data_IF_916448636664
#
_entry.id   IF_916448636664
#
_cell.length_a   1.000
_cell.length_b   1.000
_cell.length_c   1.000
_cell.angle_alpha   90.00
_cell.angle_beta   90.00
_cell.angle_gamma   90.00
#
_symmetry.space_group_name_H-M   'P 1'
#
loop_
_entity.id
_entity.type
_entity.pdbx_description
1 polymer ?
#
# COMPACT_ATOMS: atom_id res chain seq x y z
N UNK A 1 -42.22 -57.10 6.03
CA UNK A 1 -42.96 -56.02 7.70
C UNK A 1 -43.62 -55.58 7.20
N UNK A 2 -44.83 -55.00 7.45
CA UNK A 2 -45.33 -53.82 6.91
C UNK A 2 -45.16 -53.01 8.39
N UNK A 3 -44.70 -51.52 8.27
CA UNK A 3 -44.24 -50.46 9.17
C UNK A 3 -45.09 -50.61 10.31
N UNK A 4 -44.64 -50.52 11.65
CA UNK A 4 -45.69 -50.19 12.69
C UNK A 4 -46.44 -48.85 12.43
N UNK A 5 -48.16 -49.36 12.61
CA UNK A 5 -48.94 -48.13 12.45
C UNK A 5 -48.58 -47.17 13.73
N UNK A 6 -48.35 -46.07 13.31
CA UNK A 6 -48.48 -44.98 15.11
C UNK A 6 -49.87 -44.40 14.31
N UNK A 7 -50.70 -44.31 15.95
CA UNK A 7 -51.87 -43.87 15.86
C UNK A 7 -51.65 -42.59 16.34
N UNK A 8 -52.37 -41.59 15.37
CA UNK A 8 -52.51 -40.06 16.15
C UNK A 8 -53.86 -39.63 16.76
N UNK A 9 -53.83 -39.41 17.25
CA UNK A 9 -55.54 -38.49 17.78
C UNK A 9 -55.63 -37.26 16.82
N UNK A 10 -56.42 -37.12 16.24
CA UNK A 10 -57.23 -35.94 14.72
C UNK A 10 -58.16 -35.11 15.98
N UNK A 11 -57.43 -34.15 16.83
CA UNK A 11 -58.28 -33.46 17.70
C UNK A 11 -59.26 -32.45 16.90
N UNK A 12 -58.92 -31.86 15.78
CA UNK A 12 -60.35 -31.71 14.69
C UNK A 12 -60.88 -32.32 14.33
N UNK A 13 -61.09 -33.54 14.32
CA UNK A 13 -61.88 -34.55 13.72
C UNK A 13 -62.73 -35.42 15.20
N UNK A 14 -62.27 -35.59 16.60
CA UNK A 14 -61.92 -36.05 17.38
C UNK A 14 -62.15 -37.62 17.03
N UNK A 15 -61.12 -38.36 16.16
CA UNK A 15 -60.78 -39.65 15.80
C UNK A 15 -59.33 -40.00 16.17
N UNK A 16 -59.13 -41.34 15.99
CA UNK A 16 -57.84 -41.95 16.27
C UNK A 16 -57.35 -41.73 14.79
N UNK A 17 -56.44 -41.59 14.31
CA UNK A 17 -55.87 -41.69 12.56
C UNK A 17 -54.62 -42.41 12.62
N UNK A 18 -54.28 -43.14 11.79
CA UNK A 18 -53.13 -44.30 11.47
C UNK A 18 -52.19 -43.02 10.32
N UNK A 19 -50.89 -43.41 11.05
CA UNK A 19 -50.25 -42.64 9.74
C UNK A 19 -48.91 -43.98 9.51
N UNK A 20 -48.17 -43.77 8.78
CA UNK A 20 -47.25 -44.72 8.44
C UNK A 20 -46.09 -44.34 8.90
N UNK A 21 -46.07 -45.05 9.72
CA UNK A 21 -44.42 -45.28 10.42
C UNK A 21 -43.51 -45.39 9.39
N UNK A 22 -42.04 -45.26 9.95
CA UNK A 22 -41.09 -46.28 9.93
C UNK A 22 -41.17 -47.65 9.91
N UNK A 23 -40.45 -48.74 9.73
CA UNK A 23 -40.04 -50.17 10.37
C UNK A 23 -40.02 -49.89 11.65
N UNK A 24 -39.46 -49.31 12.23
CA UNK A 24 -39.15 -48.99 14.04
C UNK A 24 -40.01 -48.45 14.81
N UNK A 25 -41.03 -47.59 13.89
CA UNK A 25 -42.34 -47.14 14.08
C UNK A 25 -42.24 -45.76 14.78
N UNK A 26 -41.01 -44.90 14.12
CA UNK A 26 -40.26 -43.80 14.20
C UNK A 26 -41.06 -43.20 13.16
N UNK A 27 -41.89 -41.73 13.14
CA UNK A 27 -42.50 -40.79 12.52
C UNK A 27 -40.47 -39.80 12.20
N UNK A 28 -40.69 -39.83 10.68
CA UNK A 28 -39.98 -38.57 10.22
C UNK A 28 -40.93 -37.91 9.71
N UNK A 29 -40.32 -36.66 10.32
CA UNK A 29 -41.06 -35.72 9.88
C UNK A 29 -39.84 -34.65 9.33
N UNK A 30 -39.54 -34.88 7.84
CA UNK A 30 -38.72 -33.74 7.47
C UNK A 30 -39.67 -32.35 7.32
N UNK A 31 -39.20 -31.79 8.35
CA UNK A 31 -39.18 -30.08 7.92
C UNK A 31 -38.31 -29.94 6.60
N UNK A 32 -39.56 -30.03 5.07
CA UNK A 32 -38.34 -29.40 3.82
C UNK A 32 -38.64 -28.17 4.09
N UNK A 33 -37.28 -27.66 4.53
CA UNK A 33 -37.11 -25.95 4.44
C UNK A 33 -36.76 -25.49 3.23
N UNK A 34 -37.56 -25.43 2.07
CA UNK A 34 -37.59 -25.22 1.32
C UNK A 34 -37.18 -23.18 0.91
N UNK A 35 -37.50 -22.90 1.61
CA UNK A 35 -36.79 -21.03 1.95
C UNK A 35 -36.95 -21.17 3.42
N UNK A 36 -35.87 -19.77 3.56
CA UNK A 36 -35.25 -19.54 4.98
C UNK A 36 -36.56 -18.94 5.90
N UNK A 37 -38.22 -18.70 5.39
CA UNK A 37 -38.68 -18.52 6.43
C UNK A 37 -39.63 -19.54 6.64
N UNK A 38 -39.39 -20.93 6.42
CA UNK A 38 -39.90 -21.98 6.58
C UNK A 38 -39.33 -22.23 8.25
N UNK A 39 -38.53 -21.94 8.28
CA UNK A 39 -38.12 -21.99 9.83
C UNK A 39 -38.63 -20.83 10.77
N UNK A 40 -39.51 -21.41 11.35
CA UNK A 40 -40.75 -20.80 12.26
C UNK A 40 -40.09 -20.12 13.75
N UNK A 41 -38.82 -19.91 14.07
CA UNK A 41 -38.01 -19.70 14.71
C UNK A 41 -37.56 -18.45 14.40
N UNK A 42 -37.21 -17.97 12.98
CA UNK A 42 -36.28 -16.87 12.50
C UNK A 42 -37.39 -15.55 12.62
N UNK A 43 -37.29 -14.87 13.75
CA UNK A 43 -37.86 -13.52 14.10
C UNK A 43 -36.67 -13.16 14.03
N UNK A 44 -36.15 -12.73 13.12
CA UNK A 44 -34.98 -11.47 12.79
C UNK A 44 -35.52 -10.64 12.23
N UNK A 45 -35.33 -9.25 11.45
CA UNK A 45 -35.64 -8.29 10.39
C UNK A 45 -35.14 -8.81 9.35
N UNK A 46 -36.16 -8.48 8.00
CA UNK A 46 -35.92 -8.58 6.82
C UNK A 46 -34.59 -8.19 6.65
N UNK A 47 -33.62 -8.93 5.76
CA UNK A 47 -32.25 -8.48 5.46
C UNK A 47 -33.02 -7.01 4.37
N UNK A 48 -31.99 -5.80 4.31
CA UNK A 48 -32.14 -4.89 3.47
C UNK A 48 -31.56 -5.50 2.33
N UNK A 49 -31.46 -4.38 1.30
CA UNK A 49 -30.72 -4.78 -0.14
C UNK A 49 -29.55 -3.62 0.50
N UNK A 50 -28.27 -4.70 -0.54
CA UNK A 50 -26.59 -4.44 -0.23
C UNK A 50 -26.51 -5.03 1.26
N UNK A 51 -26.88 -5.41 1.84
CA UNK A 51 -26.86 -6.59 2.96
C UNK A 51 -26.09 -8.13 2.88
N UNK A 52 -24.93 -8.14 3.20
CA UNK A 52 -24.03 -9.64 3.15
C UNK A 52 -24.06 -10.29 4.78
N UNK A 53 -23.87 -11.87 4.67
CA UNK A 53 -23.98 -12.67 5.67
C UNK A 53 -22.68 -12.70 6.14
N UNK A 54 -21.59 -12.62 7.18
CA UNK A 54 -20.64 -12.00 7.57
C UNK A 54 -20.52 -13.17 9.33
N UNK A 55 -19.28 -13.87 9.49
CA UNK A 55 -19.06 -14.94 10.39
C UNK A 55 -18.64 -13.80 11.67
N UNK A 56 -19.49 -13.35 12.61
CA UNK A 56 -18.75 -12.41 13.88
C UNK A 56 -18.10 -13.48 14.24
N UNK A 57 -16.76 -13.68 14.75
CA UNK A 57 -16.15 -14.72 15.51
C UNK A 57 -16.04 -13.84 17.14
N UNK A 58 -16.32 -12.53 17.83
CA UNK A 58 -16.62 -11.86 18.76
C UNK A 58 -18.24 -12.51 19.33
N UNK A 59 -19.20 -12.55 18.02
CA UNK A 59 -20.18 -13.20 18.84
C UNK A 59 -20.49 -15.14 18.75
N UNK A 60 -19.50 -15.47 17.67
CA UNK A 60 -19.22 -17.19 17.37
C UNK A 60 -20.84 -17.73 16.59
N UNK A 61 -21.63 -16.23 15.93
CA UNK A 61 -22.65 -16.32 15.38
C UNK A 61 -22.01 -15.40 13.70
N UNK A 62 -23.43 -16.58 12.78
CA UNK A 62 -23.29 -15.77 11.55
C UNK A 62 -24.45 -13.97 11.50
N UNK A 63 -23.80 -12.76 11.18
CA UNK A 63 -24.54 -11.61 11.56
C UNK A 63 -24.75 -11.50 9.60
N UNK A 64 -25.81 -10.35 9.79
CA UNK A 64 -26.00 -9.38 8.44
C UNK A 64 -25.53 -8.16 8.50
N UNK A 65 -24.57 -7.81 8.00
CA UNK A 65 -23.92 -6.87 7.70
C UNK A 65 -23.66 -5.56 6.40
N UNK A 66 -24.15 -4.55 6.48
CA UNK A 66 -24.65 -3.48 4.98
C UNK A 66 -23.04 -3.28 4.45
N UNK A 67 -22.96 -4.14 3.15
CA UNK A 67 -21.48 -3.56 2.79
C UNK A 67 -21.62 -2.33 2.10
N UNK A 68 -21.71 -1.62 2.62
CA UNK A 68 -20.91 0.32 2.62
C UNK A 68 -19.42 0.53 2.21
N UNK A 69 -18.97 -0.31 1.93
CA UNK A 69 -17.72 -0.09 2.03
C UNK A 69 -17.11 0.72 0.56
N UNK A 70 -16.72 1.69 1.32
CA UNK A 70 -15.68 2.83 0.60
C UNK A 70 -14.48 2.62 0.41
N UNK A 71 -13.78 1.36 0.83
CA UNK A 71 -12.42 0.98 0.74
C UNK A 71 -11.99 -0.30 0.60
N UNK A 72 -10.91 -0.50 -0.05
CA UNK A 72 -10.25 -1.76 0.26
C UNK A 72 -9.19 -1.34 1.31
N UNK A 73 -8.89 -2.28 1.99
CA UNK A 73 -7.92 -2.13 3.34
C UNK A 73 -7.00 -2.98 3.59
N UNK A 74 -5.85 -3.09 3.69
CA UNK A 74 -5.09 -4.80 4.19
C UNK A 74 -5.00 -4.68 5.63
N UNK A 75 -4.04 -5.35 6.03
CA UNK A 75 -4.60 -6.51 7.47
C UNK A 75 -3.84 -5.46 8.53
N UNK A 76 -2.73 -4.53 8.50
CA UNK A 76 -2.59 -3.62 9.68
C UNK A 76 -2.98 -2.54 9.33
N UNK A 77 -3.90 -1.81 8.13
CA UNK A 77 -4.50 -0.41 8.04
C UNK A 77 -3.88 0.22 7.14
N UNK A 78 -2.75 -0.04 6.91
CA UNK A 78 -1.74 1.24 6.13
C UNK A 78 -1.82 1.65 4.64
N UNK A 79 -2.32 0.43 4.20
CA UNK A 79 -2.52 0.19 2.55
C UNK A 79 -4.10 0.55 2.46
N UNK A 80 -4.23 1.39 1.84
CA UNK A 80 -6.16 1.31 0.95
C UNK A 80 -6.42 1.56 -0.33
N UNK A 81 -7.25 1.59 -0.80
CA UNK A 81 -7.83 2.36 -1.84
C UNK A 81 -9.22 2.54 -1.47
N UNK A 82 -9.03 3.70 -1.46
CA UNK A 82 -10.27 4.86 -0.92
C UNK A 82 -11.01 5.13 -2.02
N UNK A 83 -12.76 5.27 -2.53
CA UNK A 83 -13.75 5.61 -3.00
C UNK A 83 -14.49 7.08 -2.25
N UNK A 84 -14.25 6.91 -1.07
CA UNK A 84 -15.15 8.09 -0.57
C UNK A 84 -14.55 8.37 0.53
N UNK A 85 -13.80 9.36 1.34
CA UNK A 85 -13.71 10.06 2.62
C UNK A 85 -14.67 11.04 2.90
N UNK A 86 -15.43 11.80 2.47
CA UNK A 86 -16.79 12.14 2.69
C UNK A 86 -18.22 12.24 1.36
N UNK A 87 -19.09 12.70 1.99
CA UNK A 87 -20.23 12.12 0.98
C UNK A 87 -19.59 12.93 -0.30
N UNK A 88 -20.32 12.55 -1.36
CA UNK A 88 -20.05 12.53 -3.10
C UNK A 88 -18.80 13.24 -3.15
N UNK A 89 -17.10 13.01 -2.38
CA UNK A 89 -16.40 13.64 -2.86
C UNK A 89 -16.09 12.89 -4.79
N UNK A 90 -16.45 11.64 -5.31
CA UNK A 90 -15.98 11.29 -6.35
C UNK A 90 -14.45 11.14 -6.30
N UNK A 91 -13.66 11.19 -5.37
CA UNK A 91 -12.30 11.34 -5.50
C UNK A 91 -12.17 9.12 -5.14
N UNK A 92 -11.22 8.71 -5.89
CA UNK A 92 -10.67 7.87 -5.22
C UNK A 92 -8.99 7.92 -5.68
N UNK A 93 -8.25 7.39 -3.99
CA UNK A 93 -7.35 7.32 -3.87
C UNK A 93 -6.62 6.31 -3.43
N UNK A 94 -4.94 5.82 -3.80
CA UNK A 94 -4.41 4.86 -3.19
C UNK A 94 -3.35 5.15 -2.28
N UNK A 95 -3.44 4.44 -0.98
CA UNK A 95 -2.32 4.60 -0.02
C UNK A 95 -1.84 3.76 0.24
N UNK A 96 -0.51 3.75 1.10
CA UNK A 96 0.70 3.08 0.87
C UNK A 96 1.28 3.85 1.90
N UNK A 97 1.41 2.87 3.32
CA UNK A 97 2.16 3.14 4.51
C UNK A 97 1.04 4.42 4.81
N UNK A 98 0.73 4.64 4.36
CA UNK A 98 -0.43 5.97 5.35
C UNK A 98 -0.45 7.14 4.20
N UNK A 99 0.79 6.89 3.21
CA UNK A 99 0.70 8.10 2.35
C UNK A 99 0.17 7.72 1.23
N UNK A 100 -0.69 9.01 0.35
CA UNK A 100 -1.13 8.72 -0.97
C UNK A 100 -0.36 8.69 -1.78
N UNK A 101 -0.58 7.56 -2.66
CA UNK A 101 0.60 7.00 -4.12
C UNK A 101 -0.38 7.41 -5.37
N UNK A 102 -1.33 7.66 -5.16
CA UNK A 102 -2.76 7.63 -6.48
C UNK A 102 -3.79 8.48 -5.63
N UNK A 103 -3.98 9.13 -6.99
CA UNK A 103 -5.33 9.75 -6.61
C UNK A 103 -5.71 10.31 -7.99
N UNK A 104 -7.04 10.13 -8.43
CA UNK A 104 -8.38 10.44 -9.49
C UNK A 104 -9.01 11.59 -8.72
N UNK A 105 -8.76 12.04 -9.11
CA UNK A 105 -9.91 13.60 -8.83
C UNK A 105 -11.08 13.24 -9.62
N UNK A 106 -12.32 14.22 -8.94
CA UNK A 106 -13.72 13.93 -9.44
C UNK A 106 -13.93 14.48 -10.85
N UNK A 107 -13.15 15.32 -11.63
CA UNK A 107 -13.21 15.35 -13.00
C UNK A 107 -12.17 14.35 -14.19
N UNK A 108 -12.11 12.86 -13.32
CA UNK A 108 -10.89 12.40 -13.78
C UNK A 108 -9.43 12.24 -13.41
N UNK A 109 -9.12 13.49 -13.70
CA UNK A 109 -7.72 13.46 -13.60
C UNK A 109 -6.82 12.73 -12.32
N UNK A 110 -6.01 12.08 -13.10
CA UNK A 110 -4.70 11.18 -12.46
C UNK A 110 -4.21 12.01 -11.52
N UNK A 111 -3.19 11.84 -10.84
CA UNK A 111 -2.10 12.06 -9.82
C UNK A 111 -1.80 11.11 -9.46
N UNK A 112 -0.18 10.70 -9.66
CA UNK A 112 0.63 10.09 -8.99
C UNK A 112 1.43 11.18 -7.77
N UNK A 113 2.22 10.18 -6.66
CA UNK A 113 3.32 10.90 -6.17
C UNK A 113 4.44 11.01 -6.89
N UNK A 114 5.07 12.07 -6.46
CA UNK A 114 5.97 12.72 -7.42
C UNK A 114 7.08 12.03 -8.36
N UNK A 115 6.93 12.35 -9.12
CA UNK A 115 7.89 11.03 -10.13
C UNK A 115 9.19 12.01 -10.48
N UNK A 116 10.15 11.33 -9.91
CA UNK A 116 11.69 11.46 -10.19
C UNK A 116 11.80 12.29 -11.44
N UNK A 117 12.51 13.24 -11.14
CA UNK A 117 13.37 14.29 -12.81
C UNK A 117 13.64 15.42 -12.12
N UNK A 118 15.05 15.58 -12.93
CA UNK A 118 15.84 16.19 -12.62
C UNK A 118 16.81 16.93 -14.11
N UNK A 119 16.53 18.12 -14.42
CA UNK A 119 17.66 18.53 -15.84
C UNK A 119 18.70 19.21 -14.93
N UNK A 120 19.91 19.09 -15.00
CA UNK A 120 20.92 19.75 -14.91
C UNK A 120 21.85 20.28 -16.22
N UNK A 121 22.49 21.22 -15.83
CA UNK A 121 23.25 21.90 -17.05
C UNK A 121 24.30 22.23 -16.62
N UNK A 122 25.70 22.63 -17.37
CA UNK A 122 26.69 23.61 -16.77
C UNK A 122 26.43 25.52 -17.44
N UNK A 123 26.85 25.81 -16.05
CA UNK A 123 26.78 27.24 -15.85
C UNK A 123 27.97 27.87 -17.05
N UNK A 124 27.45 28.79 -17.66
CA UNK A 124 28.17 29.97 -18.22
C UNK A 124 29.42 29.44 -19.28
N UNK A 125 30.17 28.31 -19.45
CA UNK A 125 31.39 27.85 -20.15
C UNK A 125 31.05 26.82 -20.78
N UNK A 126 32.13 26.39 -21.80
CA UNK A 126 32.03 24.70 -21.99
C UNK A 126 32.85 24.60 -21.22
N UNK A 127 33.26 22.82 -20.99
CA UNK A 127 33.83 22.28 -20.44
C UNK A 127 35.24 21.52 -21.45
N UNK A 128 36.67 22.12 -21.81
CA UNK A 128 37.50 20.98 -21.76
C UNK A 128 37.31 19.99 -21.55
N UNK A 129 37.54 18.91 -22.87
CA UNK A 129 37.56 17.60 -22.30
C UNK A 129 39.17 17.37 -23.02
N UNK A 130 40.20 16.91 -22.58
CA UNK A 130 40.96 16.95 -23.33
C UNK A 130 40.64 15.21 -24.10
N UNK A 131 41.62 14.77 -25.76
CA UNK A 131 42.13 13.81 -25.64
C UNK A 131 42.64 12.61 -24.95
N UNK A 132 41.84 11.54 -24.52
CA UNK A 132 42.14 10.35 -24.00
C UNK A 132 42.21 10.57 -22.09
N UNK A 133 41.84 11.75 -22.32
CA UNK A 133 41.32 11.70 -20.60
C UNK A 133 40.33 11.42 -19.96
N UNK A 134 39.87 11.04 -18.70
CA UNK A 134 38.35 10.49 -18.57
C UNK A 134 38.24 11.86 -17.50
N UNK A 135 37.54 12.87 -17.68
CA UNK A 135 36.86 13.80 -16.70
C UNK A 135 35.13 13.82 -16.87
N UNK A 136 34.70 14.00 -15.36
CA UNK A 136 34.16 14.34 -14.97
C UNK A 136 32.95 15.45 -15.52
N UNK A 137 32.04 15.29 -15.96
CA UNK A 137 31.03 16.58 -16.96
C UNK A 137 30.70 17.36 -15.73
N UNK A 138 30.69 18.89 -15.92
CA UNK A 138 30.27 19.60 -14.80
C UNK A 138 28.86 19.88 -15.34
N UNK A 139 28.20 19.32 -13.99
CA UNK A 139 26.70 20.00 -14.05
C UNK A 139 26.60 20.50 -13.35
N UNK A 140 26.75 21.81 -12.80
CA UNK A 140 26.40 22.87 -11.57
C UNK A 140 25.71 23.90 -11.80
N UNK A 141 24.58 23.51 -12.46
CA UNK A 141 23.35 24.49 -12.60
C UNK A 141 22.45 23.33 -12.46
N UNK A 142 21.25 23.87 -12.39
CA UNK A 142 19.94 22.49 -12.29
C UNK A 142 18.67 23.98 -12.82
N UNK A 143 18.12 23.28 -13.59
CA UNK A 143 16.98 23.85 -14.69
C UNK A 143 15.38 23.60 -13.19
N UNK A 144 15.51 22.31 -13.05
CA UNK A 144 14.91 21.77 -12.39
C UNK A 144 14.94 20.16 -11.56
N UNK A 145 14.94 20.12 -10.39
CA UNK A 145 15.24 18.79 -9.62
C UNK A 145 13.91 18.60 -8.45
N UNK A 146 13.06 17.77 -9.26
CA UNK A 146 11.70 17.93 -8.01
C UNK A 146 11.78 16.66 -6.96
N UNK A 147 12.68 16.10 -6.62
CA UNK A 147 12.90 15.34 -5.36
C UNK A 147 14.00 15.16 -5.01
N UNK A 148 14.80 16.36 -5.32
CA UNK A 148 16.20 16.72 -5.09
C UNK A 148 17.43 15.50 -5.14
N UNK A 149 17.55 15.09 -5.65
CA UNK A 149 17.46 13.82 -6.30
C UNK A 149 19.03 13.69 -7.24
N UNK A 150 19.73 14.72 -7.45
CA UNK A 150 20.62 15.41 -8.44
C UNK A 150 21.63 16.03 -7.35
N UNK A 151 22.55 15.71 -7.38
CA UNK A 151 23.76 16.34 -5.76
C UNK A 151 24.78 16.67 -7.11
N UNK A 152 24.65 18.29 -7.48
CA UNK A 152 25.58 18.77 -7.78
C UNK A 152 26.78 19.59 -6.67
N UNK A 153 26.93 18.89 -5.96
CA UNK A 153 28.06 19.72 -4.72
C UNK A 153 28.94 18.50 -5.00
N UNK A 154 29.07 17.00 -5.87
CA UNK A 154 30.10 16.16 -5.42
C UNK A 154 31.35 16.74 -5.92
N UNK A 155 32.25 17.58 -5.28
CA UNK A 155 33.53 17.91 -5.97
C UNK A 155 34.01 16.80 -6.21
N UNK A 156 35.64 16.88 -7.43
CA UNK A 156 36.64 15.66 -7.05
C UNK A 156 37.96 16.14 -7.43
N UNK A 157 38.94 15.62 -6.60
CA UNK A 157 40.73 15.73 -6.70
C UNK A 157 41.62 14.83 -6.85
N UNK A 158 42.78 15.22 -6.62
CA UNK A 158 43.78 14.00 -6.14
C UNK A 158 43.84 14.30 -5.16
N UNK A 159 44.57 13.01 -4.43
CA UNK A 159 44.99 13.00 -3.07
C UNK A 159 46.36 12.95 -3.42
N UNK A 160 47.09 13.99 -3.08
CA UNK A 160 48.78 13.73 -2.97
C UNK A 160 49.37 13.53 -2.11
N UNK A 161 49.01 12.81 -1.33
CA UNK A 161 49.49 12.02 -0.20
C UNK A 161 48.68 10.61 -0.49
N UNK A 162 49.60 9.17 0.08
CA UNK A 162 49.30 8.38 0.47
C UNK A 162 48.55 8.23 1.38
N UNK A 163 47.79 9.15 2.23
CA UNK A 163 47.37 8.26 3.40
C UNK A 163 46.02 8.48 3.26
N UNK A 164 45.50 7.29 3.27
CA UNK A 164 44.00 7.06 3.39
C UNK A 164 43.12 8.02 3.77
N UNK A 165 42.13 8.59 3.05
CA UNK A 165 41.32 10.02 3.52
C UNK A 165 41.72 11.23 3.99
N UNK A 166 42.44 11.38 3.66
CA UNK A 166 43.41 13.03 3.41
C UNK A 166 43.43 13.19 2.14
N UNK A 167 42.43 14.52 2.07
CA UNK A 167 42.77 15.24 1.00
C UNK A 167 44.07 16.13 1.05
N UNK A 168 44.57 15.78 1.05
CA UNK A 168 45.79 17.14 0.48
C UNK A 168 45.59 18.42 -0.47
N UNK A 169 45.72 19.09 -0.36
CA UNK A 169 44.99 20.09 -1.36
C UNK A 169 46.73 20.49 -1.43
N UNK A 170 47.78 20.43 -2.40
CA UNK A 170 48.88 21.15 -2.81
C UNK A 170 48.72 21.97 -4.07
N UNK A 171 47.59 21.78 -4.92
CA UNK A 171 47.66 22.86 -6.27
C UNK A 171 46.53 23.43 -5.69
N UNK A 172 45.63 23.46 -5.05
CA UNK A 172 44.86 24.79 -4.59
C UNK A 172 43.35 24.36 -5.16
N UNK A 173 42.97 23.26 -5.47
CA UNK A 173 41.77 22.61 -5.95
C UNK A 173 40.43 22.43 -5.00
N UNK A 174 40.62 22.96 -3.41
CA UNK A 174 39.84 22.75 -2.74
C UNK A 174 40.11 23.86 -1.61
N UNK A 175 38.97 24.41 -1.05
CA UNK A 175 38.87 25.52 -0.32
C UNK A 175 38.21 25.17 0.74
N UNK A 176 38.61 26.54 1.24
CA UNK A 176 37.94 26.25 3.06
C UNK A 176 35.75 26.44 2.92
N UNK A 177 35.70 26.78 1.82
CA UNK A 177 34.01 26.61 1.48
C UNK A 177 33.82 25.09 1.20
N UNK A 178 34.65 24.56 1.16
CA UNK A 178 33.88 22.79 0.41
C UNK A 178 34.13 21.86 1.61
N UNK A 179 34.22 22.33 2.71
CA UNK A 179 33.51 21.77 4.35
C UNK A 179 32.67 21.02 4.11
N UNK A 180 32.30 20.12 4.25
CA UNK A 180 30.53 19.34 4.31
C UNK A 180 30.61 19.09 2.68
N UNK A 181 31.03 18.73 1.68
CA UNK A 181 31.39 18.60 0.33
C UNK A 181 31.00 16.91 0.28
N UNK A 182 30.52 16.05 -0.48
CA UNK A 182 31.22 14.87 -0.55
C UNK A 182 32.34 15.24 -2.07
N UNK A 183 33.56 14.62 -1.37
CA UNK A 183 34.79 14.28 -2.71
C UNK A 183 34.56 12.62 -2.48
N UNK A 184 35.34 12.84 -4.02
CA UNK A 184 35.42 11.79 -4.43
C UNK A 184 37.11 11.72 -4.76
N UNK A 185 38.28 10.94 -4.23
CA UNK A 185 39.10 10.47 -4.26
C UNK A 185 39.61 9.97 -5.60
N UNK A 186 40.69 10.49 -6.41
CA UNK A 186 40.63 9.90 -7.67
C UNK A 186 41.44 8.16 -7.90
N UNK A 187 42.14 8.75 -6.51
CA UNK A 187 43.41 7.25 -6.24
C UNK A 187 43.03 6.26 -5.70
N UNK A 188 42.14 5.76 -5.08
CA UNK A 188 41.61 4.79 -4.78
C UNK A 188 40.35 4.76 -4.73
N UNK A 189 39.87 5.58 -5.60
CA UNK A 189 37.55 5.46 -5.77
C UNK A 189 36.93 5.40 -4.93
N UNK A 190 37.28 6.15 -3.39
CA UNK A 190 36.54 6.07 -2.65
C UNK A 190 35.59 7.42 -2.39
N UNK A 191 34.58 7.74 -1.71
CA UNK A 191 33.64 9.04 -1.24
C UNK A 191 33.67 9.13 -0.13
N UNK A 192 34.31 10.37 0.50
CA UNK A 192 34.27 10.94 1.97
C UNK A 192 33.80 12.29 1.61
N UNK A 193 33.49 12.49 2.87
CA UNK A 193 32.28 14.08 3.14
C UNK A 193 34.01 15.00 3.84
N UNK A 194 33.82 15.97 3.48
CA UNK A 194 34.79 16.69 4.02
C UNK A 194 34.73 17.42 5.13
N UNK A 195 35.30 17.07 6.47
CA UNK A 195 35.36 16.91 7.87
C UNK A 195 35.88 18.32 8.06
N UNK A 196 36.74 18.54 7.55
CA UNK A 196 37.75 20.13 8.09
C UNK A 196 38.91 20.47 6.62
N UNK A 197 38.73 21.83 6.39
CA UNK A 197 40.30 22.29 5.55
C UNK A 197 41.77 22.39 6.31
N UNK A 198 42.31 21.82 5.79
CA UNK A 198 44.02 22.48 6.06
C UNK A 198 44.73 22.87 4.87
N UNK A 199 44.77 23.98 4.61
CA UNK A 199 45.66 24.83 3.17
C UNK A 199 47.78 24.22 3.69
N UNK A 200 47.71 23.12 3.27
CA UNK A 200 49.29 22.53 2.71
C UNK A 200 50.08 23.96 2.05
N UNK A 201 50.06 24.78 2.15
CA UNK A 201 50.87 25.80 1.17
C UNK A 201 50.73 25.59 -0.24
#
# INVERSE_FOLDING_TARGET
>A
MAGALLWIWDTANGKWVKLAGTATGAMSIHAIVDYLNDIGDVNVAAPTDGYVLYWDETAGEFKLKAVVGTKIIDADGDTSVDVEQAADEDIIRGKVAGVEALHISAVGIQTLAKQSRARAYLIATDQSIPTGDYVKVRLNGESYDNQNEFDSSVKSGTADATEANKLHDADGGFAASDVGATVWNKTDNTYTTVTGFQDSG
#
